data_IF_247679161802
#
_entry.id   IF_247679161802
#
_cell.length_a   1.000
_cell.length_b   1.000
_cell.length_c   1.000
_cell.angle_alpha   90.00
_cell.angle_beta   90.00
_cell.angle_gamma   90.00
#
_symmetry.space_group_name_H-M   'P 1'
#
loop_
_entity.id
_entity.type
_entity.pdbx_description
1 polymer ?
#
# COMPACT_ATOMS: atom_id res chain seq x y z
N UNK A 1 -10.93 -21.46 12.38
CA UNK A 1 -9.81 -21.86 11.29
C UNK A 1 -8.90 -21.57 11.24
N UNK A 2 -7.65 -21.84 10.57
CA UNK A 2 -6.28 -21.76 10.06
C UNK A 2 -6.30 -22.35 8.42
N UNK A 3 -5.78 -21.53 7.50
CA UNK A 3 -5.55 -21.69 6.84
C UNK A 3 -4.00 -21.36 6.29
N UNK A 4 -3.65 -22.78 6.03
CA UNK A 4 -1.83 -22.77 5.03
C UNK A 4 -1.91 -23.36 4.00
N UNK A 5 -1.64 -22.03 3.10
CA UNK A 5 -1.22 -22.29 1.89
C UNK A 5 0.47 -22.08 1.68
N UNK A 6 0.99 -22.57 0.84
CA UNK A 6 2.58 -22.69 0.17
C UNK A 6 3.65 -22.75 1.83
N UNK A 7 3.21 -22.03 2.52
CA UNK A 7 4.36 -21.56 4.14
C UNK A 7 3.40 -20.39 4.68
N UNK A 8 2.55 -19.76 4.10
CA UNK A 8 1.45 -18.89 5.19
C UNK A 8 0.56 -19.38 5.60
N UNK A 9 0.26 -18.98 7.29
CA UNK A 9 -0.89 -19.99 7.91
C UNK A 9 -1.75 -18.19 8.58
N UNK A 10 -2.99 -18.08 7.70
CA UNK A 10 -3.88 -17.29 8.37
C UNK A 10 -5.07 -18.24 9.15
N UNK A 11 -5.28 -17.00 10.09
CA UNK A 11 -5.86 -17.85 11.47
C UNK A 11 -7.59 -16.71 10.88
N UNK A 12 -8.87 -17.68 11.17
CA UNK A 12 -9.97 -16.94 10.88
C UNK A 12 -10.56 -17.13 11.90
N UNK A 13 -11.32 -16.37 12.45
CA UNK A 13 -12.57 -16.40 13.54
C UNK A 13 -13.99 -16.16 12.78
N UNK A 14 -14.14 -15.62 12.28
CA UNK A 14 -15.63 -14.96 11.77
C UNK A 14 -15.59 -14.94 10.39
N UNK A 15 -17.04 -14.96 10.01
CA UNK A 15 -17.33 -15.23 8.57
C UNK A 15 -17.62 -16.18 8.56
N UNK A 16 -17.77 -16.33 6.96
CA UNK A 16 -17.94 -17.59 5.77
C UNK A 16 -16.95 -17.79 5.06
N UNK A 17 -16.57 -19.19 4.82
CA UNK A 17 -15.63 -19.26 4.16
C UNK A 17 -16.16 -19.55 2.45
N UNK A 18 -16.41 -18.83 1.31
CA UNK A 18 -16.75 -19.28 -0.08
C UNK A 18 -15.58 -20.20 -0.93
N UNK A 19 -15.52 -21.51 -1.05
CA UNK A 19 -14.61 -22.15 -2.18
C UNK A 19 -15.12 -22.05 -3.34
N UNK A 20 -14.85 -21.53 -4.41
CA UNK A 20 -15.44 -21.22 -5.96
C UNK A 20 -14.20 -21.84 -6.99
N UNK A 21 -14.46 -22.33 -7.73
CA UNK A 21 -13.83 -22.66 -9.34
C UNK A 21 -13.79 -21.57 -9.52
N UNK A 22 -12.88 -20.88 -10.17
CA UNK A 22 -12.86 -19.48 -10.97
C UNK A 22 -11.62 -19.39 -12.07
N UNK A 23 -11.60 -19.05 -13.41
CA UNK A 23 -10.49 -19.11 -14.62
C UNK A 23 -9.62 -17.94 -14.35
N UNK A 24 -8.55 -17.80 -13.56
CA UNK A 24 -7.49 -16.80 -14.02
C UNK A 24 -7.02 -16.89 -15.67
N UNK A 25 -6.90 -15.43 -15.90
CA UNK A 25 -6.84 -15.31 -17.51
C UNK A 25 -5.01 -16.36 -17.36
N UNK A 26 -3.89 -16.14 -16.48
CA UNK A 26 -2.77 -17.05 -16.67
C UNK A 26 -2.88 -18.31 -16.27
N UNK A 27 -3.45 -18.29 -15.52
CA UNK A 27 -3.40 -19.97 -14.46
C UNK A 27 -4.24 -20.97 -15.05
N UNK A 28 -4.95 -20.58 -15.74
CA UNK A 28 -6.24 -21.00 -16.02
C UNK A 28 -7.49 -21.74 -14.85
N UNK A 29 -8.21 -22.75 -14.56
CA UNK A 29 -8.98 -23.17 -13.60
C UNK A 29 -8.28 -22.98 -12.25
N UNK A 30 -8.64 -22.43 -11.31
CA UNK A 30 -8.24 -22.61 -9.56
C UNK A 30 -9.50 -22.23 -8.75
N UNK A 31 -8.97 -22.48 -7.42
CA UNK A 31 -10.10 -22.34 -6.64
C UNK A 31 -9.87 -21.35 -5.73
N UNK A 32 -10.68 -20.63 -5.63
CA UNK A 32 -10.94 -19.20 -5.06
C UNK A 32 -11.48 -19.69 -3.34
N UNK A 33 -10.49 -19.15 -2.32
CA UNK A 33 -10.91 -19.53 -0.85
C UNK A 33 -11.34 -18.29 -0.58
N UNK A 34 -12.03 -17.32 -0.52
CA UNK A 34 -12.76 -16.34 -0.05
C UNK A 34 -13.20 -15.85 1.07
N UNK A 35 -13.03 -15.13 2.64
CA UNK A 35 -13.51 -15.11 3.46
C UNK A 35 -14.19 -13.94 3.18
N UNK A 36 -15.69 -14.33 3.48
CA UNK A 36 -16.97 -13.50 3.96
C UNK A 36 -17.37 -13.19 4.93
N UNK A 37 -17.12 -11.89 5.61
CA UNK A 37 -16.70 -11.19 6.71
C UNK A 37 -18.06 -10.09 6.51
N UNK A 38 -18.30 -9.48 7.96
CA UNK A 38 -19.46 -8.32 8.20
C UNK A 38 -18.05 -7.18 7.86
N UNK A 39 -18.43 -6.02 7.34
CA UNK A 39 -17.46 -4.96 7.25
C UNK A 39 -17.76 -3.94 8.29
N UNK A 40 -18.21 -3.92 9.19
CA UNK A 40 -18.91 -3.14 10.34
C UNK A 40 -17.33 -2.92 11.61
N UNK A 41 -17.20 -4.36 11.59
CA UNK A 41 -16.25 -4.84 12.73
C UNK A 41 -15.26 -5.59 12.45
N UNK A 42 -16.11 -7.39 11.89
CA UNK A 42 -15.05 -8.16 11.66
C UNK A 42 -14.46 -8.07 10.67
N UNK A 43 -14.19 -7.18 9.46
CA UNK A 43 -12.90 -7.03 8.63
C UNK A 43 -12.46 -6.27 9.07
N UNK A 44 -12.65 -5.14 9.93
CA UNK A 44 -11.44 -4.43 10.88
C UNK A 44 -10.72 -4.73 11.54
N UNK A 45 -11.52 -5.71 12.30
CA UNK A 45 -10.91 -6.24 13.43
C UNK A 45 -9.95 -7.31 12.76
N UNK A 46 -9.41 -7.71 11.94
CA UNK A 46 -8.51 -8.29 11.15
C UNK A 46 -7.79 -7.19 10.11
N UNK A 47 -7.87 -5.78 10.02
CA UNK A 47 -7.05 -5.09 9.24
C UNK A 47 -6.13 -4.95 9.62
N UNK A 48 -4.17 -5.31 9.73
CA UNK A 48 -3.22 -4.94 10.31
C UNK A 48 -2.00 -4.09 9.52
N UNK A 49 -2.75 -2.78 9.03
CA UNK A 49 -1.72 -1.93 8.66
C UNK A 49 -1.31 -1.03 9.50
N UNK A 50 -1.25 -0.97 10.65
CA UNK A 50 -0.89 -0.07 11.37
C UNK A 50 -0.76 -0.78 13.08
N UNK A 51 0.83 -1.06 13.75
CA UNK A 51 0.90 -1.34 14.79
C UNK A 51 -0.06 -0.72 15.78
N UNK A 52 -0.64 -1.83 16.27
CA UNK A 52 -1.70 -2.37 17.49
C UNK A 52 -1.17 -1.16 18.49
N UNK A 53 -0.14 -0.90 19.02
CA UNK A 53 0.93 -0.21 19.95
C UNK A 53 0.13 1.51 19.78
N UNK A 54 0.20 1.87 18.41
CA UNK A 54 0.00 3.39 18.39
C UNK A 54 -0.95 4.11 19.06
N UNK A 55 -0.78 5.29 19.57
CA UNK A 55 -2.07 6.14 20.17
C UNK A 55 -3.69 5.72 19.93
N UNK A 56 -4.68 6.15 20.29
CA UNK A 56 -5.87 5.51 19.91
C UNK A 56 -6.39 6.53 19.27
N UNK A 57 -6.29 7.60 19.26
CA UNK A 57 -6.51 8.27 17.71
C UNK A 57 -6.06 7.78 16.41
N UNK A 58 -4.99 7.64 16.68
CA UNK A 58 -4.36 7.16 15.74
C UNK A 58 -4.86 5.67 14.88
N UNK A 59 -5.08 4.69 15.77
CA UNK A 59 -6.02 3.39 15.65
C UNK A 59 -7.29 3.87 14.97
N UNK A 60 -8.19 4.65 15.72
CA UNK A 60 -9.48 5.38 14.92
C UNK A 60 -9.21 5.87 14.06
N UNK A 61 -8.29 6.58 13.56
CA UNK A 61 -8.12 7.22 12.62
C UNK A 61 -8.04 6.22 11.15
N UNK A 62 -7.19 4.58 11.47
CA UNK A 62 -6.90 4.24 10.56
C UNK A 62 -8.34 3.42 10.62
N UNK A 63 -9.05 2.97 11.35
CA UNK A 63 -10.14 2.09 11.22
C UNK A 63 -11.16 2.91 10.02
N UNK A 64 -11.53 4.02 10.81
CA UNK A 64 -12.10 5.20 9.71
C UNK A 64 -11.80 5.25 8.00
N UNK A 65 -10.34 5.14 7.94
CA UNK A 65 -9.93 5.02 6.56
C UNK A 65 -10.06 3.39 6.01
N UNK A 66 -9.70 2.39 7.11
CA UNK A 66 -10.09 1.46 6.22
C UNK A 66 -11.72 1.02 6.39
N UNK A 67 -12.47 1.30 6.38
CA UNK A 67 -13.29 0.90 6.37
C UNK A 67 -14.25 1.83 5.25
N UNK A 68 -13.75 2.98 5.27
CA UNK A 68 -13.99 4.31 3.68
C UNK A 68 -13.48 3.30 2.73
N UNK A 69 -12.78 2.79 2.77
CA UNK A 69 -11.72 1.91 1.42
C UNK A 69 -12.63 0.95 0.90
N UNK A 70 -12.78 0.01 2.31
CA UNK A 70 -13.78 -0.93 1.91
C UNK A 70 -14.69 -0.87 1.07
N UNK A 71 -15.38 0.56 1.59
CA UNK A 71 -16.84 0.74 1.29
C UNK A 71 -16.42 1.39 0.21
N UNK A 72 -15.99 1.52 -0.52
CA UNK A 72 -15.59 2.18 -1.70
C UNK A 72 -15.41 1.75 -2.77
N UNK A 73 -15.31 0.27 -2.19
CA UNK A 73 -15.18 -1.36 -2.94
C UNK A 73 -16.22 -2.24 -2.79
N UNK A 74 -17.53 -1.88 -2.00
CA UNK A 74 -18.31 -3.00 -2.19
C UNK A 74 -19.30 -2.85 -3.42
N UNK A 75 -20.21 -3.67 -3.87
CA UNK A 75 -20.48 -3.92 -4.94
C UNK A 75 -19.89 -4.08 -6.45
N UNK A 76 -18.35 -4.42 -6.85
CA UNK A 76 -17.56 -3.96 -7.40
C UNK A 76 -16.75 -5.50 -6.77
N UNK A 77 -17.26 -6.85 -8.04
CA UNK A 77 -16.86 -8.23 -7.69
C UNK A 77 -15.49 -8.38 -8.79
N UNK A 78 -14.16 -8.66 -8.10
CA UNK A 78 -13.03 -8.91 -9.12
C UNK A 78 -12.93 -10.05 -9.16
N UNK A 79 -12.84 -9.77 -10.42
CA UNK A 79 -13.21 -11.88 -11.57
C UNK A 79 -12.22 -13.09 -10.83
N UNK A 80 -10.97 -12.09 -10.76
CA UNK A 80 -9.74 -13.07 -10.30
C UNK A 80 -10.15 -14.07 -8.59
N UNK A 81 -10.93 -13.31 -7.62
CA UNK A 81 -10.85 -14.06 -6.84
C UNK A 81 -12.39 -14.20 -6.52
N UNK A 82 -13.47 -13.74 -7.32
CA UNK A 82 -14.98 -13.58 -7.09
C UNK A 82 -15.18 -12.79 -5.63
N UNK A 83 -14.73 -11.99 -5.65
CA UNK A 83 -14.32 -11.24 -4.31
C UNK A 83 -13.98 -9.26 -4.27
N UNK A 84 -14.68 -9.05 -3.32
CA UNK A 84 -14.78 -7.12 -3.49
C UNK A 84 -13.22 -6.65 -2.48
N UNK A 85 -12.44 -7.45 -2.22
CA UNK A 85 -11.40 -7.27 -1.55
C UNK A 85 -10.33 -8.03 -1.58
N UNK A 86 -8.97 -8.04 -1.96
CA UNK A 86 -7.71 -8.73 -1.43
C UNK A 86 -7.90 -8.77 -0.36
N UNK A 87 -6.72 -9.74 0.28
CA UNK A 87 -6.36 -9.75 1.69
C UNK A 87 -4.80 -9.16 1.97
N UNK A 88 -4.40 -8.30 0.58
CA UNK A 88 -2.59 -7.89 0.56
C UNK A 88 -2.51 -6.38 0.20
N UNK A 89 -1.53 -6.08 -0.29
CA UNK A 89 -1.04 -4.80 -0.55
C UNK A 89 -1.79 -3.76 -1.61
N UNK A 90 -2.88 -4.66 -2.66
CA UNK A 90 -3.52 -4.61 -3.22
C UNK A 90 -4.51 -3.81 -3.25
N UNK A 91 -4.88 -4.00 -2.01
CA UNK A 91 -6.21 -3.54 -1.33
C UNK A 91 -6.01 -3.16 0.11
N UNK A 92 -5.87 -3.72 1.29
CA UNK A 92 -5.36 -3.79 2.34
C UNK A 92 -4.78 -4.70 3.06
N UNK A 93 -3.70 -4.86 3.94
CA UNK A 93 -3.27 -5.96 4.82
C UNK A 93 -4.50 -6.74 5.63
N UNK A 94 -4.70 -7.72 5.64
CA UNK A 94 -5.85 -8.87 6.72
C UNK A 94 -4.81 -9.78 7.11
N UNK A 95 -4.73 -9.49 8.58
CA UNK A 95 -4.01 -10.81 9.26
C UNK A 95 -5.07 -11.59 9.31
N UNK A 96 -6.28 -10.90 9.78
CA UNK A 96 -7.59 -11.88 10.09
C UNK A 96 -7.57 -12.20 11.73
N UNK A 97 -7.43 -13.27 12.19
CA UNK A 97 -7.92 -13.21 13.83
C UNK A 97 -6.48 -13.44 14.20
N UNK A 98 -5.09 -13.00 13.53
CA UNK A 98 -3.85 -13.02 14.28
C UNK A 98 -3.59 -11.57 15.14
N UNK A 99 -4.08 -10.60 14.50
CA UNK A 99 -4.76 -9.19 14.45
C UNK A 99 -5.43 -9.00 16.01
N UNK A 100 -6.47 -9.02 15.60
CA UNK A 100 -7.01 -9.56 17.14
C UNK A 100 -6.59 -10.04 18.23
N UNK A 101 -5.99 -11.41 18.19
CA UNK A 101 -5.07 -12.19 19.10
C UNK A 101 -3.52 -11.25 19.50
N UNK A 102 -3.46 -10.33 18.97
CA UNK A 102 -2.11 -9.93 19.22
C UNK A 102 -2.26 -9.29 21.02
N UNK A 103 -0.70 -10.28 21.22
CA UNK A 103 -0.80 -10.01 23.22
C UNK A 103 -0.79 -8.75 23.46
N UNK A 104 -1.57 -8.92 24.25
CA UNK A 104 -1.71 -6.68 24.71
C UNK A 104 -2.47 -5.59 24.16
N UNK A 105 -2.05 -5.85 22.48
CA UNK A 105 -2.35 -4.71 21.41
C UNK A 105 -3.39 -4.87 20.96
N UNK A 106 -3.95 -6.40 20.57
CA UNK A 106 -5.40 -6.53 19.67
C UNK A 106 -6.42 -6.32 20.19
N UNK A 107 -6.71 -5.69 21.86
CA UNK A 107 -7.75 -5.24 22.20
C UNK A 107 -7.56 -3.89 21.88
N UNK A 108 -6.68 -3.24 22.31
CA UNK A 108 -6.72 -1.54 21.71
C UNK A 108 -6.94 -1.62 20.05
N UNK A 109 -6.43 -2.29 19.17
CA UNK A 109 -6.99 -2.04 17.70
C UNK A 109 -8.72 -2.33 17.38
N UNK A 110 -9.26 -3.33 18.72
CA UNK A 110 -10.56 -4.07 18.92
C UNK A 110 -11.51 -2.73 18.88
N UNK A 111 -10.83 -1.93 20.28
CA UNK A 111 -11.82 -1.07 21.07
C UNK A 111 -11.18 0.36 20.38
N UNK A 112 -10.57 0.25 19.07
CA UNK A 112 -10.24 1.43 18.10
C UNK A 112 -12.27 1.60 17.31
N UNK A 113 -11.72 -0.10 16.76
CA UNK A 113 -12.61 -0.25 15.57
C UNK A 113 -14.37 -0.19 16.36
N UNK A 114 -14.37 -0.10 17.91
CA UNK A 114 -15.94 -0.17 18.55
C UNK A 114 -15.84 1.61 18.68
N UNK A 115 -14.85 2.20 19.16
CA UNK A 115 -15.00 3.47 19.01
C UNK A 115 -15.27 4.38 17.49
N UNK A 116 -15.17 3.73 17.15
CA UNK A 116 -15.41 4.53 15.59
C UNK A 116 -16.80 3.75 15.07
N UNK A 117 -17.84 2.88 16.13
CA UNK A 117 -18.65 2.40 15.64
C UNK A 117 -19.91 3.04 16.50
N UNK A 118 -20.90 4.02 15.97
CA UNK A 118 -21.57 4.49 16.95
C UNK A 118 -22.56 3.40 17.24
N UNK A 119 -23.04 2.78 16.80
CA UNK A 119 -24.10 1.58 16.77
C UNK A 119 -23.47 -0.09 16.31
N UNK A 120 -24.10 -0.82 16.77
CA UNK A 120 -23.71 -2.04 16.13
C UNK A 120 -24.37 -2.37 14.85
N UNK A 121 -24.79 -1.87 13.94
CA UNK A 121 -24.97 -1.56 12.90
C UNK A 121 -24.03 -0.23 12.07
N UNK A 122 -23.73 0.61 12.42
CA UNK A 122 -23.36 1.77 12.03
C UNK A 122 -21.91 2.20 12.29
N UNK A 123 -21.11 2.64 11.18
CA UNK A 123 -19.76 2.30 11.63
C UNK A 123 -19.01 4.01 10.85
N UNK A 124 -17.92 4.82 11.22
CA UNK A 124 -17.74 6.12 11.00
C UNK A 124 -16.52 5.74 9.25
N UNK A 125 -17.29 6.95 7.98
CA UNK A 125 -16.43 6.77 7.55
C UNK A 125 -16.44 8.29 7.11
N UNK A 126 -14.89 8.36 6.02
CA UNK A 126 -15.24 9.81 5.21
C UNK A 126 -16.23 9.57 4.33
N UNK A 127 -16.25 10.48 3.61
CA UNK A 127 -17.59 10.60 2.71
C UNK A 127 -16.95 12.19 1.85
N UNK A 128 -17.35 11.87 0.36
CA UNK A 128 -17.82 13.34 -0.56
C UNK A 128 -19.12 13.26 -0.84
N UNK A 129 -19.98 13.75 -0.69
CA UNK A 129 -21.31 14.02 -1.42
C UNK A 129 -22.38 12.84 -1.04
N UNK A 130 -21.94 12.40 0.26
CA UNK A 130 -22.50 11.29 1.10
C UNK A 130 -22.27 10.15 0.81
N UNK A 131 -21.13 9.87 -0.07
CA UNK A 131 -20.26 8.72 -0.76
C UNK A 131 -19.47 8.50 -0.27
N UNK A 132 -18.90 7.42 0.78
CA UNK A 132 -17.68 7.07 0.86
C UNK A 132 -16.43 6.69 -0.27
N UNK A 133 -15.85 7.57 0.24
CA UNK A 133 -14.40 7.87 -0.74
C UNK A 133 -13.46 6.73 -0.81
N UNK A 134 -12.54 6.60 -1.54
CA UNK A 134 -11.46 5.73 -1.43
C UNK A 134 -10.07 6.33 -0.48
N UNK A 135 -10.07 6.09 0.69
CA UNK A 135 -9.01 6.58 1.46
C UNK A 135 -7.51 6.00 1.14
N UNK A 136 -6.77 7.07 0.90
CA UNK A 136 -5.45 6.14 0.59
C UNK A 136 -4.09 6.39 1.93
N UNK A 137 -3.70 5.85 2.34
CA UNK A 137 -2.92 5.91 2.96
C UNK A 137 -1.47 5.00 2.67
N UNK A 138 -0.68 5.39 3.44
CA UNK A 138 1.06 5.30 3.36
C UNK A 138 1.33 5.50 4.87
N UNK A 139 2.93 4.65 5.07
CA UNK A 139 3.92 4.68 5.79
C UNK A 139 4.14 6.21 6.60
N UNK A 140 4.81 6.41 5.65
CA UNK A 140 5.62 8.12 5.52
C UNK A 140 5.42 9.02 4.41
N UNK A 141 5.83 9.94 4.14
CA UNK A 141 5.55 10.89 3.67
C UNK A 141 6.68 11.55 3.04
N UNK A 142 7.97 11.78 3.60
CA UNK A 142 8.66 12.70 3.85
C UNK A 142 8.90 14.37 3.14
N UNK A 143 7.96 14.43 4.70
CA UNK A 143 7.64 15.79 4.57
C UNK A 143 6.10 16.62 4.32
N UNK A 144 5.52 16.19 3.60
CA UNK A 144 4.41 16.34 2.79
C UNK A 144 3.44 14.95 2.00
N UNK A 145 2.37 15.18 2.15
CA UNK A 145 1.51 14.40 1.54
C UNK A 145 1.82 14.58 -0.03
N UNK A 146 0.80 13.52 -0.67
CA UNK A 146 1.29 13.60 -2.65
C UNK A 146 -0.50 13.06 -3.32
N UNK A 147 -0.80 14.00 -3.81
CA UNK A 147 -1.81 13.81 -4.72
C UNK A 147 -2.17 12.73 -5.48
N UNK A 148 -3.69 12.09 -5.92
CA UNK A 148 -3.28 10.97 -6.19
C UNK A 148 -3.43 10.82 -8.46
N UNK A 149 -2.97 12.16 -8.50
CA UNK A 149 -2.80 12.24 -9.93
C UNK A 149 -1.15 12.30 -10.12
N UNK A 150 -0.88 12.73 -9.31
CA UNK A 150 0.84 12.42 -8.89
C UNK A 150 1.15 11.14 -9.05
N UNK A 151 0.52 10.49 -7.92
CA UNK A 151 1.02 9.23 -7.50
C UNK A 151 0.41 7.93 -8.67
N UNK A 152 -0.98 8.48 -9.17
CA UNK A 152 -1.65 7.33 -9.77
C UNK A 152 -1.68 7.98 -11.22
N UNK A 153 -1.45 9.05 -11.60
CA UNK A 153 -2.00 9.53 -12.99
C UNK A 153 -3.50 9.56 -12.74
N UNK A 154 -4.29 9.85 -11.54
CA UNK A 154 -5.68 10.10 -12.04
C UNK A 154 -6.11 10.61 -10.98
N UNK A 155 -6.73 11.85 -11.14
CA UNK A 155 -7.15 12.70 -9.59
C UNK A 155 -8.44 12.40 -9.62
N UNK A 156 -8.60 11.92 -8.18
CA UNK A 156 -9.97 11.69 -7.64
C UNK A 156 -10.43 13.06 -7.00
N UNK A 157 -9.89 13.82 -7.01
CA UNK A 157 -10.34 15.48 -6.43
C UNK A 157 -10.80 15.74 -5.27
N UNK A 158 -9.96 14.52 -4.21
CA UNK A 158 -10.44 14.90 -2.67
C UNK A 158 -8.77 14.51 -2.66
N UNK A 159 -7.95 14.15 -3.26
CA UNK A 159 -6.66 14.39 -2.64
C UNK A 159 -5.58 15.47 -2.77
N UNK A 160 -5.37 16.31 -1.90
CA UNK A 160 -4.34 17.34 -1.69
C UNK A 160 -3.30 17.37 -0.64
N UNK A 161 -2.14 17.61 -1.37
CA UNK A 161 -0.76 18.05 -1.04
C UNK A 161 -0.71 18.89 0.54
N UNK A 162 -0.80 17.69 1.54
CA UNK A 162 -0.69 18.82 2.90
C UNK A 162 0.75 18.58 3.91
N UNK A 163 1.33 19.46 4.55
CA UNK A 163 2.23 19.15 5.03
C UNK A 163 2.27 18.47 6.20
N UNK A 164 3.57 17.36 6.26
CA UNK A 164 3.81 15.99 7.52
C UNK A 164 4.67 16.17 7.70
N UNK A 165 4.91 17.21 9.14
CA UNK A 165 6.29 17.11 9.33
C UNK A 165 6.85 16.37 10.39
N UNK A 166 5.23 15.55 11.18
CA UNK A 166 5.74 14.10 11.86
C UNK A 166 6.61 13.22 11.04
N UNK A 167 6.33 13.08 9.90
CA UNK A 167 7.14 12.02 8.93
C UNK A 167 8.62 12.05 9.01
N UNK A 168 8.84 13.49 9.65
CA UNK A 168 10.48 14.06 9.23
C UNK A 168 11.24 13.60 10.88
N UNK A 169 10.16 13.34 11.75
CA UNK A 169 10.69 13.64 13.25
C UNK A 169 11.30 11.85 13.13
N UNK A 170 13.00 11.74 13.22
CA UNK A 170 13.96 10.32 13.95
C UNK A 170 12.57 9.57 15.14
N UNK A 171 12.39 10.21 15.89
CA UNK A 171 11.56 9.64 17.20
C UNK A 171 10.39 8.70 16.73
N UNK A 172 9.63 9.66 16.24
CA UNK A 172 8.18 8.77 15.20
C UNK A 172 8.13 8.68 14.44
N UNK A 173 9.16 8.57 13.59
CA UNK A 173 9.56 7.86 12.09
C UNK A 173 10.89 7.35 11.91
N UNK A 174 11.60 6.45 13.15
CA UNK A 174 12.71 6.37 12.99
C UNK A 174 13.29 5.39 11.97
N UNK A 175 12.49 4.94 11.14
CA UNK A 175 12.90 3.68 10.57
C UNK A 175 12.98 4.62 8.79
N UNK A 176 11.81 5.51 8.59
CA UNK A 176 11.92 6.06 7.43
C UNK A 176 11.66 7.83 7.25
N UNK A 177 12.36 8.43 8.36
CA UNK A 177 12.80 10.24 8.61
C UNK A 177 13.33 10.19 7.18
N UNK A 178 14.91 9.44 7.17
CA UNK A 178 15.80 8.74 6.07
C UNK A 178 15.92 7.42 5.39
N UNK A 179 16.23 7.38 4.61
CA UNK A 179 16.24 5.84 3.91
C UNK A 179 17.29 6.38 2.90
N UNK A 180 18.43 5.22 2.74
CA UNK A 180 19.34 4.99 1.77
C UNK A 180 19.23 3.34 1.37
N UNK A 181 18.85 3.69 0.02
CA UNK A 181 18.94 2.42 -0.91
C UNK A 181 19.46 2.28 -2.04
N UNK A 182 20.57 1.13 -1.92
CA UNK A 182 20.91 0.31 -2.81
C UNK A 182 20.72 -0.17 -3.99
N UNK A 183 20.46 0.41 -5.67
CA UNK A 183 19.84 -0.39 -6.24
C UNK A 183 21.23 -1.07 -7.53
N UNK A 184 20.84 -2.59 -7.24
CA UNK A 184 21.55 -2.78 -8.34
C UNK A 184 21.81 -2.65 -9.90
N UNK A 185 22.92 -3.11 -10.57
CA UNK A 185 22.80 -3.26 -11.97
C UNK A 185 21.85 -3.66 -12.58
N UNK A 186 21.63 -5.01 -12.18
CA UNK A 186 20.11 -6.15 -12.41
C UNK A 186 19.10 -5.81 -12.26
N UNK A 187 18.51 -4.88 -10.82
CA UNK A 187 17.51 -4.09 -10.80
C UNK A 187 17.05 -3.11 -11.35
N UNK A 188 18.63 -1.93 -11.80
CA UNK A 188 17.74 -1.07 -12.62
C UNK A 188 17.98 -1.42 -14.70
N UNK A 189 18.53 -2.26 -15.15
CA UNK A 189 18.20 -2.94 -16.10
C UNK A 189 16.99 -3.49 -16.33
N UNK A 190 16.85 -4.47 -15.10
CA UNK A 190 15.24 -4.41 -15.05
C UNK A 190 14.09 -3.34 -15.19
N UNK A 191 14.27 -3.00 -14.03
CA UNK A 191 13.76 -1.52 -14.34
C UNK A 191 13.16 -1.11 -14.96
N UNK A 192 14.27 -0.57 -16.18
CA UNK A 192 14.01 -0.01 -17.50
C UNK A 192 13.78 -0.52 -18.62
N UNK A 193 14.16 -1.98 -18.17
CA UNK A 193 13.83 -2.86 -19.70
C UNK A 193 14.80 -2.83 -20.62
N UNK A 194 16.43 -2.46 -20.08
CA UNK A 194 17.34 -2.69 -21.21
C UNK A 194 18.33 -3.51 -20.55
N UNK A 195 19.33 -3.69 -21.19
CA UNK A 195 19.97 -4.76 -20.89
C UNK A 195 21.36 -4.71 -20.13
N UNK A 196 21.65 -2.80 -19.80
CA UNK A 196 22.23 -2.42 -18.67
C UNK A 196 22.09 -0.74 -18.59
N UNK A 197 22.37 -0.03 -17.78
CA UNK A 197 22.08 1.03 -17.38
C UNK A 197 23.89 1.54 -16.75
N UNK A 198 24.10 2.42 -18.02
CA UNK A 198 25.53 3.20 -17.41
C UNK A 198 25.15 4.47 -16.83
N UNK A 199 23.99 5.23 -17.08
CA UNK A 199 23.26 6.50 -16.53
C UNK A 199 22.20 6.47 -16.18
N UNK A 200 21.82 7.32 -15.07
CA UNK A 200 20.40 7.32 -14.37
C UNK A 200 20.31 9.07 -14.28
N UNK A 201 19.03 9.55 -14.76
CA UNK A 201 18.42 10.54 -14.61
C UNK A 201 17.59 11.32 -14.19
N UNK A 202 17.22 11.74 -13.06
CA UNK A 202 16.13 12.55 -12.67
C UNK A 202 15.72 13.37 -13.74
N UNK A 203 14.75 13.82 -14.33
CA UNK A 203 14.37 14.34 -15.32
C UNK A 203 13.30 15.67 -14.96
N UNK A 204 12.52 15.31 -13.55
CA UNK A 204 11.40 16.05 -13.18
C UNK A 204 11.40 15.71 -11.72
N UNK A 205 10.17 16.60 -10.54
CA UNK A 205 10.19 16.56 -10.07
C UNK A 205 8.63 17.03 -10.30
N UNK A 206 7.84 16.75 -8.73
CA UNK A 206 6.24 16.87 -8.67
C UNK A 206 6.30 18.51 -7.89
N UNK A 207 5.39 19.23 -7.65
CA UNK A 207 5.95 20.33 -6.75
C UNK A 207 5.39 19.73 -5.35
N UNK A 208 5.42 18.79 -4.99
CA UNK A 208 6.07 18.24 -3.53
C UNK A 208 6.96 18.02 -3.28
N UNK A 209 8.56 17.37 -4.60
CA UNK A 209 9.44 17.31 -4.47
C UNK A 209 9.76 15.55 -4.62
N UNK A 210 8.42 14.81 -4.90
CA UNK A 210 8.63 13.63 -5.56
C UNK A 210 9.04 13.41 -6.89
N UNK A 211 10.15 12.31 -7.49
CA UNK A 211 10.38 12.03 -8.80
C UNK A 211 9.51 12.09 -9.89
N UNK A 212 8.98 12.70 -10.59
CA UNK A 212 7.75 13.10 -11.55
C UNK A 212 8.33 12.03 -12.98
N UNK A 213 9.51 11.83 -13.55
CA UNK A 213 10.24 11.64 -14.07
C UNK A 213 11.38 11.11 -14.01
N UNK A 214 11.86 10.19 -14.43
CA UNK A 214 13.39 9.35 -14.15
C UNK A 214 13.86 8.99 -15.57
N UNK A 215 15.05 9.12 -16.39
CA UNK A 215 15.82 8.24 -17.63
C UNK A 215 16.69 7.44 -17.20
N UNK A 216 16.79 6.41 -17.51
CA UNK A 216 17.94 5.67 -17.84
C UNK A 216 18.81 5.11 -19.14
N UNK A 217 19.69 5.16 -19.11
CA UNK A 217 20.40 4.96 -20.61
C UNK A 217 21.35 4.10 -20.59
N UNK A 218 21.25 2.97 -21.28
CA UNK A 218 22.17 1.90 -21.75
C UNK A 218 23.25 2.30 -22.46
N UNK A 219 24.53 1.54 -22.29
CA UNK A 219 25.91 1.48 -22.79
C UNK A 219 25.47 1.90 -24.49
N UNK A 220 24.98 1.20 -25.33
CA UNK A 220 24.62 1.13 -26.28
C UNK A 220 23.62 2.99 -27.05
N UNK A 221 23.29 3.51 -26.14
CA UNK A 221 22.95 4.81 -26.26
C UNK A 221 21.16 5.16 -26.01
N UNK A 222 20.45 3.77 -25.66
CA UNK A 222 19.02 3.60 -26.24
C UNK A 222 18.58 4.55 -24.63
N UNK A 223 17.95 4.90 -24.55
CA UNK A 223 17.23 5.90 -23.20
C UNK A 223 15.73 5.36 -23.24
N UNK A 224 15.27 5.20 -21.78
CA UNK A 224 14.17 4.52 -21.42
C UNK A 224 13.68 6.25 -20.57
N UNK A 225 12.17 6.66 -20.33
CA UNK A 225 11.59 7.54 -19.52
C UNK A 225 11.07 6.48 -18.71
N UNK A 226 11.04 6.39 -17.36
CA UNK A 226 9.44 6.42 -16.69
C UNK A 226 9.06 7.12 -15.84
N UNK A 227 7.93 7.26 -15.40
CA UNK A 227 7.17 7.65 -14.36
C UNK A 227 7.68 7.25 -13.36
N UNK A 228 8.38 8.25 -11.98
CA UNK A 228 8.61 8.28 -10.41
C UNK A 228 8.55 6.84 -10.27
N UNK A 229 6.90 6.51 -9.70
CA UNK A 229 6.27 5.52 -9.50
C UNK A 229 6.54 4.26 -10.02
N UNK A 230 6.82 4.31 -11.24
CA UNK A 230 6.75 3.13 -12.21
C UNK A 230 8.57 2.77 -12.02
N UNK A 231 9.35 3.46 -11.98
CA UNK A 231 10.52 2.78 -11.41
C UNK A 231 10.66 2.99 -9.93
N UNK A 232 9.80 3.15 -9.03
CA UNK A 232 9.74 2.84 -7.56
C UNK A 232 9.50 1.62 -7.32
N UNK A 233 8.20 1.54 -8.20
CA UNK A 233 7.23 -0.44 -8.12
C UNK A 233 8.61 -1.21 -8.35
N UNK A 234 9.51 -0.70 -9.79
CA UNK A 234 10.01 -2.00 -10.45
C UNK A 234 11.56 -2.22 -9.47
N UNK A 235 12.04 -1.01 -9.16
CA UNK A 235 13.27 -1.18 -8.20
C UNK A 235 13.27 -1.41 -6.47
N UNK A 236 11.88 -1.73 -6.45
CA UNK A 236 11.50 -1.45 -4.58
C UNK A 236 12.11 -1.05 -4.21
N UNK A 237 11.98 0.58 -4.30
CA UNK A 237 12.05 1.36 -3.60
C UNK A 237 10.96 2.00 -2.66
N UNK A 238 11.31 2.39 -1.32
CA UNK A 238 10.52 2.88 -0.09
C UNK A 238 9.57 3.50 -0.44
N UNK A 239 9.89 5.02 -1.39
CA UNK A 239 9.09 5.76 -2.05
C UNK A 239 9.87 6.59 -3.39
N UNK A 240 8.89 7.76 -3.83
CA UNK A 240 9.42 8.11 -5.23
C UNK A 240 9.99 9.68 -4.47
N UNK A 241 10.39 9.54 -3.00
CA UNK A 241 10.78 10.52 -2.69
C UNK A 241 12.53 10.19 -2.61
N UNK A 242 13.16 10.73 -3.15
CA UNK A 242 14.15 10.23 -3.48
C UNK A 242 15.71 11.12 -4.41
N UNK A 243 16.96 11.17 -3.74
CA UNK A 243 17.51 11.95 -4.74
C UNK A 243 18.98 10.56 -5.05
N UNK A 244 19.34 11.04 -6.12
CA UNK A 244 20.51 10.45 -6.72
C UNK A 244 21.97 10.04 -5.83
N UNK A 245 22.67 9.44 -5.27
CA UNK A 245 24.04 9.77 -4.37
C UNK A 245 25.13 9.54 -5.03
N UNK A 246 25.47 9.60 -6.73
CA UNK A 246 26.83 9.49 -7.11
C UNK A 246 26.06 9.66 -8.43
N UNK A 247 27.05 10.53 -8.98
CA UNK A 247 26.84 11.13 -10.41
C UNK A 247 27.94 10.28 -11.96
N UNK A 248 28.32 8.89 -11.62
CA UNK A 248 29.22 7.78 -12.68
C UNK A 248 28.98 6.39 -11.60
N UNK A 249 27.96 5.64 -12.39
CA UNK A 249 27.99 4.17 -12.50
C UNK A 249 29.05 3.56 -13.54
N UNK A 250 30.33 4.14 -13.30
CA UNK A 250 31.50 4.01 -14.14
C UNK A 250 32.73 2.81 -12.99
N UNK A 251 32.25 1.76 -12.62
CA UNK A 251 33.37 1.29 -12.41
C UNK A 251 33.21 -0.31 -12.92
N UNK A 252 33.08 -0.48 -14.13
CA UNK A 252 33.51 -1.46 -14.98
C UNK A 252 34.62 -2.80 -13.84
N UNK A 253 34.38 -3.85 -12.75
CA UNK A 253 35.41 -4.30 -12.20
C UNK A 253 35.30 -5.94 -13.25
N UNK A 254 36.61 -6.01 -13.88
CA UNK A 254 36.58 -6.61 -15.22
C UNK A 254 35.76 -8.22 -14.27
#
# INVERSE_FOLDING_TARGET
>A
LALTHTKKTTKYRYGQIQVKVITDAKLGNRLAIVNQVRLHDEYLWGISEVPSSWPAAALEAQAIASRSYAMSKVGKVLKSCDCELYSSISDQNFAGYTKETEPKWGLLWKAAVTRTSPSETTGLTVTRNSLPIRTYFGSSTGGVTETSKNAWGTDVGYTFSVPDPWSLDPKLNPNFFKWKRDVTQSVLASAFGLSDVVSVKILSLNETGTVKFIEGKSSVGKKVKLSGETFRSRSKLPSTWFVLTAEELVSVQN
#
